data_IF_865658005541
#
_entry.id   IF_865658005541
#
_cell.length_a   1.000
_cell.length_b   1.000
_cell.length_c   1.000
_cell.angle_alpha   90.00
_cell.angle_beta   90.00
_cell.angle_gamma   90.00
#
_symmetry.space_group_name_H-M   'P 1'
#
loop_
_entity.id
_entity.type
_entity.pdbx_description
1 polymer ?
#
# COMPACT_ATOMS: atom_id res chain seq x y z
N UNK A 1 0.87 0.29 6.09
CA UNK A 1 2.44 -0.09 6.25
C UNK A 1 2.58 -1.16 6.92
N UNK A 2 2.65 -0.82 7.97
CA UNK A 2 2.73 -1.22 9.24
C UNK A 2 2.90 -2.64 9.50
N UNK A 3 1.36 -2.70 9.45
CA UNK A 3 0.81 -4.03 8.99
C UNK A 3 1.12 -5.17 8.20
N UNK A 4 1.52 -4.53 6.80
CA UNK A 4 1.63 -5.19 5.85
C UNK A 4 2.99 -5.78 5.93
N UNK A 5 4.08 -4.50 5.40
CA UNK A 5 5.35 -5.03 5.27
C UNK A 5 6.42 -6.27 6.35
N UNK A 6 5.78 -6.05 7.67
CA UNK A 6 6.57 -6.70 8.75
C UNK A 6 6.26 -8.20 8.44
N UNK A 7 4.98 -8.57 7.16
CA UNK A 7 4.55 -9.84 7.18
C UNK A 7 5.25 -10.36 5.77
N UNK A 8 5.62 -9.57 5.02
CA UNK A 8 5.34 -9.91 3.29
C UNK A 8 6.85 -10.80 3.14
N UNK A 9 7.65 -11.23 3.83
CA UNK A 9 8.52 -11.79 4.00
C UNK A 9 8.60 -13.14 3.81
N UNK A 10 6.99 -13.18 5.03
CA UNK A 10 6.91 -15.17 5.27
C UNK A 10 5.88 -15.30 3.86
N UNK A 11 4.87 -14.68 3.45
CA UNK A 11 4.35 -14.30 2.39
C UNK A 11 5.28 -15.01 0.75
N UNK A 12 6.33 -14.32 0.93
CA UNK A 12 6.93 -14.04 -0.50
C UNK A 12 8.47 -14.81 -0.75
N UNK A 13 8.48 -15.47 0.34
CA UNK A 13 9.68 -16.03 0.70
C UNK A 13 11.11 -15.31 0.28
N UNK A 14 11.14 -14.14 0.87
CA UNK A 14 11.98 -13.27 1.25
C UNK A 14 12.73 -13.17 2.27
N UNK A 15 14.07 -12.49 2.03
CA UNK A 15 14.81 -12.46 3.66
C UNK A 15 13.82 -11.24 4.32
N UNK A 16 14.13 -11.54 5.92
CA UNK A 16 13.46 -10.39 6.62
C UNK A 16 14.04 -8.99 6.36
N UNK A 17 13.73 -8.14 6.49
CA UNK A 17 14.18 -6.59 6.47
C UNK A 17 14.13 -5.54 7.66
N UNK A 18 14.43 -4.57 8.21
CA UNK A 18 13.96 -3.81 8.68
C UNK A 18 13.68 -2.36 7.74
N UNK A 19 12.89 -1.66 8.41
CA UNK A 19 12.32 -0.40 7.76
C UNK A 19 11.91 0.82 8.59
N UNK A 20 12.22 2.17 7.79
CA UNK A 20 11.49 3.32 8.57
C UNK A 20 10.50 4.04 7.82
N UNK A 21 9.22 3.94 8.68
CA UNK A 21 7.97 5.03 7.56
C UNK A 21 8.48 6.20 7.86
N UNK A 22 8.54 7.08 6.99
CA UNK A 22 8.78 8.74 7.44
C UNK A 22 7.18 9.36 6.28
N UNK A 23 6.56 10.01 7.04
CA UNK A 23 5.42 10.38 6.14
C UNK A 23 5.66 12.29 5.80
N UNK A 24 5.62 12.67 4.52
CA UNK A 24 6.44 13.43 4.53
C UNK A 24 4.86 14.57 4.88
N UNK A 25 5.59 15.79 5.36
CA UNK A 25 4.56 16.77 6.26
C UNK A 25 3.41 17.34 4.95
N UNK A 26 3.62 18.01 3.82
CA UNK A 26 2.56 17.93 2.61
C UNK A 26 2.08 16.61 2.21
N UNK A 27 1.85 15.56 2.64
CA UNK A 27 1.44 14.25 2.24
C UNK A 27 1.78 14.21 0.80
N UNK A 28 0.35 13.63 -0.25
CA UNK A 28 0.94 13.11 -1.36
C UNK A 28 1.40 14.12 -2.15
N UNK A 29 0.90 15.19 -2.32
CA UNK A 29 1.74 16.78 -3.05
C UNK A 29 3.09 16.75 -2.62
N UNK A 30 3.60 16.24 -1.72
CA UNK A 30 4.69 16.65 -0.97
C UNK A 30 5.54 15.64 -1.59
N UNK A 31 4.90 14.30 -1.57
CA UNK A 31 6.06 13.18 -2.27
C UNK A 31 5.87 13.27 -3.95
N UNK A 32 5.09 14.07 -4.44
CA UNK A 32 4.90 14.04 -5.92
C UNK A 32 6.19 15.11 -6.19
N UNK A 33 6.40 16.42 -5.65
CA UNK A 33 7.14 17.73 -5.91
C UNK A 33 8.42 17.23 -4.97
N UNK A 34 8.75 16.55 -3.87
CA UNK A 34 9.72 16.45 -3.07
C UNK A 34 10.41 15.40 -2.62
N UNK A 35 9.63 14.55 -3.13
CA UNK A 35 10.29 13.00 -2.70
C UNK A 35 12.28 12.70 -3.12
N UNK A 36 12.35 13.44 -3.43
CA UNK A 36 14.32 13.51 -3.84
C UNK A 36 14.89 14.01 -2.40
N UNK A 37 14.04 15.77 -2.44
CA UNK A 37 15.19 16.21 -1.39
C UNK A 37 14.67 15.57 0.12
N UNK A 38 13.81 14.98 0.19
CA UNK A 38 12.79 13.97 1.45
C UNK A 38 13.81 13.14 1.70
N UNK A 39 14.19 12.43 0.60
CA UNK A 39 15.12 11.16 1.36
C UNK A 39 16.68 11.56 0.74
N UNK A 40 16.94 12.40 0.13
CA UNK A 40 18.36 12.89 -0.04
C UNK A 40 19.72 12.74 1.42
N UNK A 41 18.89 13.55 2.70
CA UNK A 41 19.90 13.23 3.52
C UNK A 41 19.71 11.56 3.79
N UNK A 42 19.15 10.60 3.25
CA UNK A 42 18.89 9.40 3.94
C UNK A 42 19.31 8.05 2.81
N UNK A 43 20.23 8.72 1.56
CA UNK A 43 20.77 8.02 0.85
C UNK A 43 22.27 7.13 1.26
N UNK A 44 22.50 7.64 2.24
CA UNK A 44 23.62 6.94 3.16
C UNK A 44 23.42 5.88 4.28
N UNK A 45 22.18 6.02 4.78
CA UNK A 45 21.68 5.70 5.87
C UNK A 45 20.84 4.12 5.55
N UNK A 46 20.60 4.29 4.11
CA UNK A 46 19.41 2.93 3.84
C UNK A 46 19.68 2.24 2.56
N UNK A 47 19.68 1.28 2.76
CA UNK A 47 20.55 0.11 1.14
C UNK A 47 19.71 0.77 0.21
N UNK A 48 17.77 0.79 0.25
CA UNK A 48 16.69 1.20 -0.67
C UNK A 48 15.40 2.25 -0.04
N UNK A 49 14.71 2.81 -0.93
CA UNK A 49 13.96 3.81 -0.94
C UNK A 49 12.62 3.34 -1.49
N UNK A 50 11.40 3.62 -0.89
CA UNK A 50 10.44 3.51 -1.55
C UNK A 50 9.28 5.02 -1.41
N UNK A 51 9.38 5.68 -2.57
CA UNK A 51 8.42 6.51 -2.32
C UNK A 51 7.21 6.25 -2.40
N UNK A 52 6.06 6.54 -2.03
CA UNK A 52 4.21 6.12 -1.81
C UNK A 52 3.29 7.15 -2.06
N UNK A 53 2.43 7.14 -2.41
CA UNK A 53 1.26 8.24 -2.47
C UNK A 53 0.41 7.71 -3.19
N UNK A 54 -0.75 8.41 -3.20
CA UNK A 54 -2.57 8.35 -3.84
C UNK A 54 -2.43 9.23 -5.00
N UNK A 55 -3.21 8.47 -5.80
CA UNK A 55 -3.03 9.33 -6.99
C UNK A 55 -3.98 10.38 -6.41
N UNK A 56 -5.01 10.23 -5.95
CA UNK A 56 -6.14 10.83 -5.67
C UNK A 56 -5.88 12.04 -4.29
N UNK A 57 -6.06 13.27 -4.45
CA UNK A 57 -5.15 13.90 -3.62
C UNK A 57 -4.16 14.27 -3.76
N UNK A 58 -2.88 13.84 -4.94
CA UNK A 58 -1.50 14.25 -4.97
C UNK A 58 -2.07 15.75 -6.32
N UNK A 59 -2.71 16.22 -6.53
CA UNK A 59 -2.80 17.58 -7.37
C UNK A 59 -2.31 17.03 -8.38
N UNK A 60 -2.38 15.81 -8.79
CA UNK A 60 -1.75 15.36 -10.25
C UNK A 60 -2.76 14.69 -11.17
N UNK A 61 -4.08 14.47 -10.50
CA UNK A 61 -5.26 12.97 -11.19
C UNK A 61 -5.40 13.08 -12.46
N UNK A 62 -4.53 14.18 -13.07
CA UNK A 62 -4.88 14.41 -14.99
C UNK A 62 -3.62 13.99 -15.59
N UNK A 63 -2.72 13.23 -14.45
CA UNK A 63 -1.80 12.65 -15.08
C UNK A 63 -1.68 11.09 -14.89
N UNK A 64 -1.53 9.95 -15.83
CA UNK A 64 -1.45 8.58 -15.66
C UNK A 64 -0.34 8.05 -14.40
N UNK A 65 -0.58 7.14 -13.58
CA UNK A 65 0.21 6.33 -11.94
C UNK A 65 1.64 6.56 -12.71
N UNK A 66 1.35 5.64 -14.24
CA UNK A 66 3.00 5.67 -14.66
C UNK A 66 4.06 6.78 -14.96
N UNK A 67 2.92 8.00 -15.21
CA UNK A 67 3.92 9.17 -15.71
C UNK A 67 4.06 9.82 -14.80
N UNK A 68 3.59 9.78 -13.60
CA UNK A 68 3.89 10.07 -11.83
C UNK A 68 5.15 9.58 -11.40
N UNK A 69 4.84 8.20 -11.60
CA UNK A 69 6.09 6.85 -11.25
C UNK A 69 7.40 7.63 -11.49
N UNK A 70 7.29 7.67 -12.74
CA UNK A 70 8.21 8.20 -13.98
C UNK A 70 9.23 9.18 -13.36
N UNK A 71 8.42 10.08 -13.15
CA UNK A 71 8.89 11.98 -12.92
C UNK A 71 9.46 11.54 -11.67
N UNK A 72 8.73 10.78 -10.52
CA UNK A 72 9.63 11.26 -9.30
C UNK A 72 10.46 10.01 -9.63
N UNK A 73 10.55 9.07 -9.98
CA UNK A 73 12.04 8.08 -10.26
C UNK A 73 13.26 8.67 -10.90
N UNK A 74 12.67 9.76 -12.11
CA UNK A 74 13.69 10.67 -12.45
C UNK A 74 14.88 11.37 -11.26
N UNK A 75 13.60 11.98 -10.38
CA UNK A 75 14.63 12.54 -9.50
C UNK A 75 14.80 12.10 -8.56
N UNK A 76 14.56 11.02 -8.05
CA UNK A 76 15.53 9.99 -7.10
C UNK A 76 16.56 9.64 -7.06
N UNK A 77 16.27 9.54 -8.67
CA UNK A 77 17.67 8.51 -9.54
C UNK A 77 18.80 9.69 -9.17
N UNK A 78 18.78 11.20 -10.01
CA UNK A 78 19.19 12.63 -9.66
C UNK A 78 19.93 12.63 -8.20
N UNK A 79 18.86 12.34 -7.56
CA UNK A 79 19.54 12.39 -5.87
C UNK A 79 20.63 11.73 -5.21
N UNK A 80 20.96 10.47 -5.58
CA UNK A 80 21.48 9.68 -5.29
C UNK A 80 20.85 7.89 -4.92
N UNK A 81 19.51 8.12 -5.14
CA UNK A 81 19.07 6.81 -5.27
C UNK A 81 18.86 6.15 -6.66
N UNK A 82 19.81 5.89 -7.48
CA UNK A 82 19.77 5.52 -8.99
C UNK A 82 20.06 3.89 -8.61
N UNK A 83 18.96 2.93 -9.13
CA UNK A 83 18.76 1.49 -8.78
C UNK A 83 18.45 1.00 -7.58
N UNK A 84 18.27 1.90 -6.27
CA UNK A 84 17.93 1.67 -5.43
C UNK A 84 16.49 2.49 -4.45
N UNK A 85 16.07 2.61 -5.44
CA UNK A 85 14.33 3.07 -5.40
C UNK A 85 13.23 2.83 -5.91
N UNK A 86 12.23 2.92 -5.52
CA UNK A 86 10.97 2.76 -6.47
C UNK A 86 9.94 3.50 -6.02
N UNK A 87 9.02 3.77 -6.78
CA UNK A 87 7.73 4.93 -6.70
C UNK A 87 6.51 4.09 -6.82
N UNK A 88 5.81 4.20 -5.90
CA UNK A 88 4.65 3.31 -5.90
C UNK A 88 4.05 4.32 -5.59
N UNK A 89 2.45 4.70 -7.08
CA UNK A 89 1.14 5.25 -6.99
C UNK A 89 0.41 4.91 -7.18
N UNK A 90 -0.62 4.59 -6.31
CA UNK A 90 -1.76 4.19 -5.68
C UNK A 90 -3.06 5.02 -6.47
N UNK A 91 -3.69 3.90 -7.38
CA UNK A 91 -4.87 4.42 -8.18
C UNK A 91 -6.10 3.73 -7.96
N UNK A 92 -6.77 4.19 -7.26
CA UNK A 92 -7.03 6.04 -6.71
C UNK A 92 -6.59 6.13 -5.53
N UNK A 93 -6.38 4.78 -4.72
CA UNK A 93 -5.78 5.57 -3.25
C UNK A 93 -5.76 4.38 -2.33
N UNK A 94 -5.01 4.67 -1.16
CA UNK A 94 -5.14 3.83 -0.44
C UNK A 94 -5.89 2.43 0.18
N UNK A 95 -7.01 3.00 0.05
CA UNK A 95 -8.45 2.46 0.26
C UNK A 95 -9.02 1.25 -0.36
N UNK A 96 -7.97 1.30 -1.70
CA UNK A 96 -8.40 0.19 -3.03
C UNK A 96 -7.83 -1.39 -2.31
N UNK A 97 -6.65 -1.14 -1.10
CA UNK A 97 -6.04 -2.53 -0.77
C UNK A 97 -6.39 -3.04 0.66
N UNK A 98 -7.12 -1.74 1.03
CA UNK A 98 -8.39 -2.63 2.43
C UNK A 98 -9.12 -3.49 1.94
N UNK A 99 -9.74 -3.12 1.14
CA UNK A 99 -10.85 -4.05 0.26
C UNK A 99 -10.42 -6.09 0.39
N UNK A 100 -10.33 -6.30 1.39
CA UNK A 100 -9.84 -7.66 1.55
C UNK A 100 -11.02 -8.74 2.03
N UNK A 101 -11.01 -9.67 2.94
CA UNK A 101 -11.77 -10.66 3.09
C UNK A 101 -13.18 -10.11 3.72
N UNK A 102 -14.59 -9.83 3.33
CA UNK A 102 -15.47 -9.47 4.32
C UNK A 102 -15.48 -9.37 5.59
N UNK A 103 -15.02 -10.56 6.15
CA UNK A 103 -15.12 -11.05 7.64
C UNK A 103 -13.84 -10.39 8.26
N UNK A 104 -12.48 -9.87 8.00
CA UNK A 104 -11.82 -9.07 8.40
C UNK A 104 -12.21 -7.78 8.12
N UNK A 105 -12.52 -7.22 6.81
CA UNK A 105 -13.06 -5.58 7.09
C UNK A 105 -14.20 -5.61 8.65
N UNK A 106 -15.16 -6.40 8.93
CA UNK A 106 -16.20 -7.06 9.87
C UNK A 106 -15.34 -6.98 10.98
N UNK A 107 -14.45 -7.63 11.27
CA UNK A 107 -13.63 -7.63 12.48
C UNK A 107 -13.33 -6.15 12.85
N UNK A 108 -12.25 -5.80 12.14
CA UNK A 108 -12.03 -4.65 11.92
C UNK A 108 -12.74 -3.10 12.54
N UNK A 109 -13.45 -3.12 12.04
CA UNK A 109 -14.79 -1.89 12.37
C UNK A 109 -15.48 -2.78 13.10
N UNK A 110 -15.89 -3.66 13.95
CA UNK A 110 -16.51 -3.86 14.92
C UNK A 110 -17.95 -4.08 14.05
N UNK A 111 -18.47 -4.37 12.84
CA UNK A 111 -19.76 -4.64 12.62
C UNK A 111 -20.49 -5.06 13.18
N UNK A 112 -21.66 -4.45 13.22
CA UNK A 112 -22.95 -5.09 14.27
C UNK A 112 -24.14 -5.18 13.64
N UNK A 113 -24.16 -4.91 12.37
CA UNK A 113 -25.52 -4.45 11.76
C UNK A 113 -26.25 -6.10 10.96
N UNK A 114 -27.54 -6.04 11.26
CA UNK A 114 -28.29 -7.56 10.76
C UNK A 114 -28.14 -7.92 9.08
N UNK A 115 -27.18 -7.18 8.31
CA UNK A 115 -26.29 -7.70 7.41
C UNK A 115 -24.93 -8.06 7.38
N UNK A 116 -24.63 -8.71 6.28
CA UNK A 116 -23.37 -8.39 6.28
C UNK A 116 -22.62 -6.97 5.79
N UNK A 117 -21.41 -6.59 5.91
CA UNK A 117 -20.80 -5.55 5.41
C UNK A 117 -21.33 -5.38 3.79
N UNK A 118 -20.73 -6.16 3.29
CA UNK A 118 -21.26 -6.23 1.17
C UNK A 118 -22.13 -5.98 1.46
N UNK A 119 -23.40 -7.09 1.69
CA UNK A 119 -25.03 -6.68 1.82
C UNK A 119 -25.17 -5.41 1.84
N UNK A 120 -24.87 -4.83 3.16
CA UNK A 120 -25.32 -3.17 3.70
C UNK A 120 -24.41 -2.21 2.64
N UNK A 121 -23.03 -1.93 1.88
CA UNK A 121 -22.64 -1.30 0.86
C UNK A 121 -23.40 -1.54 -0.34
N UNK A 122 -23.96 -2.80 -0.40
CA UNK A 122 -24.86 -2.90 -1.96
C UNK A 122 -26.23 -2.21 -1.82
N UNK A 123 -27.08 -2.57 -0.44
CA UNK A 123 -28.57 -1.70 -0.55
C UNK A 123 -28.25 -0.35 -0.36
N UNK A 124 -26.84 0.39 -0.12
CA UNK A 124 -26.67 1.67 -0.17
C UNK A 124 -25.89 2.21 -1.22
N UNK A 125 -25.86 1.49 -2.56
CA UNK A 125 -25.44 1.78 -3.46
C UNK A 125 -23.71 1.70 -3.36
N UNK A 126 -22.91 1.41 -2.63
CA UNK A 126 -21.52 2.04 -2.66
C UNK A 126 -20.80 0.80 -2.85
N UNK A 127 -21.58 -0.65 -3.24
CA UNK A 127 -20.65 -1.66 -3.98
C UNK A 127 -21.58 -2.70 -4.47
N UNK A 128 -21.55 -2.87 -6.04
CA UNK A 128 -22.31 -3.82 -6.32
C UNK A 128 -21.93 -5.50 -6.03
N UNK A 129 -22.92 -6.26 -5.99
CA UNK A 129 -22.67 -7.53 -5.64
C UNK A 129 -21.85 -8.33 -6.69
N UNK A 130 -21.35 -7.83 -7.47
CA UNK A 130 -21.01 -8.62 -8.93
C UNK A 130 -19.37 -7.70 -9.32
N UNK A 131 -19.25 -6.69 -8.14
CA UNK A 131 -18.18 -5.93 -7.90
C UNK A 131 -16.64 -7.05 -6.75
N UNK A 132 -15.86 -7.14 -7.12
CA UNK A 132 -15.08 -7.15 -6.32
C UNK A 132 -14.59 -6.37 -4.89
N UNK A 133 -14.09 -5.09 -5.29
CA UNK A 133 -13.86 -3.98 -4.59
C UNK A 133 -15.22 -2.97 -4.87
N UNK A 134 -15.10 -2.11 -4.36
CA UNK A 134 -16.29 -0.83 -4.39
C UNK A 134 -15.45 -0.18 -5.70
N UNK A 135 -16.05 0.83 -6.10
CA UNK A 135 -15.94 1.67 -7.78
C UNK A 135 -14.92 2.88 -6.74
N UNK A 136 -15.85 3.11 -5.21
CA UNK A 136 -15.63 4.19 -4.52
C UNK A 136 -14.88 3.75 -3.25
N UNK A 137 -13.84 3.20 -3.34
CA UNK A 137 -13.10 2.51 -1.90
C UNK A 137 -12.79 3.24 -0.88
N UNK A 138 -12.46 4.63 -0.91
CA UNK A 138 -12.80 5.78 0.01
C UNK A 138 -13.86 5.58 0.87
N UNK A 139 -14.68 5.99 -0.31
CA UNK A 139 -16.22 6.09 0.22
C UNK A 139 -17.09 5.89 1.09
N UNK A 140 -16.66 4.66 0.50
CA UNK A 140 -17.43 2.80 0.74
C UNK A 140 -17.17 2.88 1.98
N UNK A 141 -15.36 2.30 2.84
CA UNK A 141 -14.73 2.59 3.59
C UNK A 141 -15.41 3.78 4.74
N UNK A 142 -15.54 5.06 4.66
CA UNK A 142 -15.60 5.72 5.10
C UNK A 142 -17.26 5.60 5.73
N UNK A 143 -18.22 5.42 5.06
CA UNK A 143 -19.14 5.06 4.84
C UNK A 143 -20.16 4.20 6.02
N UNK A 144 -18.50 2.85 5.95
CA UNK A 144 -18.78 1.86 6.81
C UNK A 144 -18.45 1.89 8.29
N UNK A 145 -17.00 2.48 8.33
CA UNK A 145 -16.68 2.79 10.12
C UNK A 145 -17.49 3.92 10.40
N UNK A 146 -17.88 5.29 9.94
CA UNK A 146 -19.16 5.66 10.53
C UNK A 146 -20.51 4.96 10.72
N UNK A 147 -20.93 3.95 10.02
CA UNK A 147 -21.69 3.14 10.15
C UNK A 147 -21.90 2.35 11.86
N UNK A 148 -20.67 1.77 12.15
CA UNK A 148 -20.34 1.54 13.25
C UNK A 148 -19.67 2.10 14.13
N UNK A 149 -19.80 3.81 14.34
CA UNK A 149 -18.62 4.77 15.25
C UNK A 149 -17.24 4.49 15.39
N UNK A 150 -16.96 3.77 14.16
CA UNK A 150 -15.69 3.80 14.54
C UNK A 150 -14.73 4.98 14.10
N UNK A 151 -13.37 5.03 15.00
CA UNK A 151 -12.83 6.35 14.19
C UNK A 151 -11.79 6.31 13.17
N UNK A 152 -11.81 6.53 11.62
CA UNK A 152 -10.63 6.57 11.18
C UNK A 152 -9.22 6.55 11.58
N UNK A 153 -8.27 5.77 12.01
CA UNK A 153 -6.82 5.68 12.06
C UNK A 153 -5.86 4.74 11.87
N UNK A 154 -4.94 5.41 12.04
CA UNK A 154 -3.73 4.17 11.42
C UNK A 154 -4.05 2.97 12.11
N UNK A 155 -4.22 2.83 13.16
CA UNK A 155 -4.19 1.82 14.08
C UNK A 155 -5.25 0.46 13.43
N UNK A 156 -6.77 1.34 12.67
CA UNK A 156 -7.34 0.47 11.92
C UNK A 156 -6.93 -0.28 10.30
N UNK A 157 -6.31 1.05 10.40
CA UNK A 157 -5.23 -0.03 9.06
C UNK A 157 -4.97 -0.54 8.95
N UNK A 158 -3.87 -0.71 9.77
CA UNK A 158 -3.25 -2.02 10.57
C UNK A 158 -3.42 -3.02 11.21
N UNK A 159 -4.93 -2.71 11.80
CA UNK A 159 -5.31 -4.49 12.24
C UNK A 159 -6.14 -4.99 10.44
N UNK A 160 -6.48 -4.12 9.82
CA UNK A 160 -6.92 -4.58 8.84
C UNK A 160 -5.48 -5.42 7.84
N UNK A 161 -4.47 -4.58 8.05
CA UNK A 161 -3.47 -5.32 7.40
C UNK A 161 -2.90 -6.33 7.99
N UNK A 162 -2.47 -6.30 9.41
CA UNK A 162 -2.33 -7.47 10.01
C UNK A 162 -3.30 -9.00 9.42
N UNK A 163 -4.65 -8.72 9.27
CA UNK A 163 -5.51 -10.16 9.37
C UNK A 163 -5.65 -10.12 7.62
N UNK A 164 -5.56 -9.07 6.77
CA UNK A 164 -5.26 -9.76 5.44
C UNK A 164 -4.58 -10.80 5.00
N UNK A 165 -5.26 -11.30 3.79
CA UNK A 165 -4.25 -12.11 2.77
C UNK A 165 -4.14 -10.88 1.39
N UNK A 166 -2.66 -10.85 1.02
CA UNK A 166 -2.31 -10.01 -0.27
C UNK A 166 -1.99 -10.91 -1.52
N UNK A 167 -1.65 -12.52 -0.99
CA UNK A 167 -1.63 -13.26 -2.12
C UNK A 167 -1.72 -13.05 -3.15
N UNK A 168 -3.18 -12.94 -3.71
CA UNK A 168 -4.49 -12.66 -4.71
C UNK A 168 -4.52 -11.40 -4.95
N UNK A 169 -4.21 -10.37 -4.33
CA UNK A 169 -4.11 -8.96 -5.25
C UNK A 169 -3.36 -8.30 -6.25
N UNK A 170 -4.11 -8.46 -7.54
CA UNK A 170 -3.78 -7.73 -8.57
C UNK A 170 -3.48 -6.21 -8.74
N UNK A 171 -4.18 -5.60 -7.62
CA UNK A 171 -3.67 -4.19 -8.16
C UNK A 171 -2.29 -3.78 -8.56
N UNK A 172 -2.56 -3.11 -9.91
CA UNK A 172 -0.78 -2.81 -10.51
C UNK A 172 0.07 -2.04 -9.42
N UNK A 173 0.23 -1.43 -8.37
CA UNK A 173 0.48 -0.29 -7.44
C UNK A 173 1.07 -1.78 -6.35
N UNK A 174 0.36 -2.38 -6.03
CA UNK A 174 1.11 -3.78 -5.27
C UNK A 174 1.23 -4.56 -5.95
N UNK A 175 1.14 -5.02 -6.65
CA UNK A 175 1.87 -6.03 -7.70
C UNK A 175 3.67 -5.13 -8.29
N UNK A 176 3.70 -4.31 -8.39
CA UNK A 176 4.97 -3.38 -8.48
C UNK A 176 5.34 -3.55 -7.25
N UNK A 177 5.29 -2.69 -5.89
CA UNK A 177 5.79 -2.93 -4.65
C UNK A 177 6.32 -4.44 -4.26
N UNK A 178 5.07 -5.86 -4.55
CA UNK A 178 5.97 -6.78 -4.20
C UNK A 178 7.07 -7.36 -5.18
N UNK A 179 7.06 -6.60 -6.53
CA UNK A 179 8.23 -7.53 -7.10
C UNK A 179 9.26 -6.69 -6.78
N UNK A 180 9.44 -5.07 -6.35
CA UNK A 180 10.46 -4.78 -5.89
C UNK A 180 11.35 -5.13 -4.70
N UNK A 181 10.28 -5.50 -4.05
CA UNK A 181 10.79 -6.39 -2.26
C UNK A 181 11.03 -7.76 -2.52
N UNK A 182 10.64 -8.42 -3.74
CA UNK A 182 11.63 -9.82 -4.17
C UNK A 182 13.09 -9.18 -4.68
N UNK A 183 13.07 -8.62 -5.88
CA UNK A 183 14.10 -8.12 -6.48
C UNK A 183 15.42 -7.60 -5.01
N UNK A 184 14.80 -6.84 -4.08
CA UNK A 184 15.73 -6.77 -3.11
C UNK A 184 16.09 -7.38 -2.32
N UNK A 185 15.29 -8.29 -1.71
CA UNK A 185 15.33 -9.21 -0.89
C UNK A 185 15.42 -10.45 -0.86
N UNK A 186 15.76 -10.87 -2.29
CA UNK A 186 15.65 -12.64 -2.71
C UNK A 186 16.46 -13.18 -2.04
N UNK A 187 16.04 -14.53 -1.79
CA UNK A 187 16.95 -15.58 -0.57
C UNK A 187 17.60 -16.41 -1.94
N UNK A 188 18.71 -16.11 -1.88
CA UNK A 188 19.42 -17.13 -2.98
C UNK A 188 19.38 -18.54 -2.29
N UNK A 189 18.84 -19.07 -3.20
CA UNK A 189 18.41 -20.92 -2.76
C UNK A 189 19.95 -21.46 -2.89
N UNK A 190 20.74 -20.88 -3.12
CA UNK A 190 22.52 -21.68 -3.83
C UNK A 190 23.32 -21.83 -2.98
N UNK A 191 22.92 -21.73 -1.13
CA UNK A 191 23.93 -21.95 -0.56
C UNK A 191 23.52 -23.47 0.33
N UNK A 192 22.82 -24.27 -0.27
CA UNK A 192 23.08 -26.01 0.28
C UNK A 192 23.78 -26.43 -0.33
N UNK A 193 24.77 -26.36 -0.93
CA UNK A 193 25.69 -27.78 -1.78
C UNK A 193 26.91 -27.36 -1.63
N UNK A 194 27.71 -27.35 -0.42
CA UNK A 194 28.99 -28.38 -0.49
C UNK A 194 29.79 -28.42 1.16
N UNK A 195 28.90 -29.24 1.31
CA UNK A 195 29.87 -29.83 2.73
C UNK A 195 29.91 -31.35 2.78
N UNK A 196 30.25 -31.95 1.79
CA UNK A 196 30.99 -33.19 1.50
C UNK A 196 32.33 -33.57 2.21
#
# INVERSE_FOLDING_TARGET
>A
MKGLLPRIHLVEGIHEFTFDLRVHPLRDPGVYNNASEFLRPLNGLYKYAIAMLDLHGSGKEQYSREAIEKNISESLEKSGWESRSTVICIDPELENWIWVKESVMEQAIAWQNNSTLFEWLDNKGLKKRSEVKPSKPKEAFESAIRACNTPRSSSLYEAIANNASYRSCEDPAFVKLRAHLIKWFHSDSSSISSVT
#
